data_IF_927300169613
#
_entry.id   IF_927300169613
#
_cell.length_a   1.000
_cell.length_b   1.000
_cell.length_c   1.000
_cell.angle_alpha   90.00
_cell.angle_beta   90.00
_cell.angle_gamma   90.00
#
_symmetry.space_group_name_H-M   'P 1'
#
loop_
_entity.id
_entity.type
_entity.pdbx_description
1 polymer ?
#
# COMPACT_ATOMS: atom_id res chain seq x y z
N UNK A 1 -2.51 -14.86 -29.49
CA UNK A 1 -1.65 -14.07 -29.53
C UNK A 1 -0.97 -13.51 -30.52
N UNK A 2 0.53 -14.62 -30.27
CA UNK A 2 1.80 -14.11 -31.32
C UNK A 2 1.31 -13.55 -32.94
N UNK A 3 0.60 -14.36 -33.80
CA UNK A 3 0.11 -13.93 -34.55
C UNK A 3 -0.69 -13.20 -35.18
N UNK A 4 -1.33 -12.24 -34.03
CA UNK A 4 -2.19 -10.91 -34.46
C UNK A 4 -1.15 -9.80 -34.45
N UNK A 5 -0.02 -9.95 -33.10
CA UNK A 5 1.16 -9.57 -33.40
C UNK A 5 1.99 -9.31 -34.68
N UNK A 6 2.23 -10.47 -35.48
CA UNK A 6 2.42 -10.07 -36.29
C UNK A 6 1.98 -9.47 -37.39
N UNK A 7 0.55 -9.86 -37.60
CA UNK A 7 0.01 -9.13 -38.35
C UNK A 7 -0.11 -7.76 -38.28
N UNK A 8 -0.45 -7.19 -37.00
CA UNK A 8 -0.39 -5.73 -36.56
C UNK A 8 1.15 -4.94 -37.23
N UNK A 9 2.12 -6.02 -36.15
CA UNK A 9 3.19 -4.85 -36.72
C UNK A 9 3.95 -4.89 -38.32
N UNK A 10 3.36 -5.70 -39.31
CA UNK A 10 3.63 -6.15 -40.38
C UNK A 10 2.60 -5.12 -41.42
N UNK A 11 1.20 -4.63 -40.77
CA UNK A 11 0.13 -3.98 -42.03
C UNK A 11 -0.23 -2.63 -40.77
N UNK A 12 0.29 -2.46 -39.79
CA UNK A 12 -0.14 -1.27 -39.02
C UNK A 12 0.22 0.04 -39.77
N UNK A 13 0.04 1.05 -39.63
CA UNK A 13 0.36 2.43 -40.24
C UNK A 13 1.58 2.89 -39.08
N UNK A 14 1.20 3.14 -37.86
CA UNK A 14 1.91 3.32 -36.95
C UNK A 14 2.94 2.53 -36.51
N UNK A 15 4.20 2.95 -35.81
CA UNK A 15 4.69 1.83 -34.59
C UNK A 15 4.15 1.47 -33.45
N UNK A 16 4.13 0.11 -33.00
CA UNK A 16 2.99 -0.56 -32.19
C UNK A 16 4.08 -0.43 -30.76
N UNK A 17 3.92 -0.02 -30.07
CA UNK A 17 4.07 -0.34 -28.49
C UNK A 17 3.86 -1.65 -28.23
N UNK A 18 4.04 -2.48 -28.01
CA UNK A 18 3.92 -4.54 -28.26
C UNK A 18 3.52 -4.37 -26.74
N UNK A 19 4.24 -4.13 -25.93
CA UNK A 19 4.02 -4.05 -24.36
C UNK A 19 2.51 -3.41 -24.21
N UNK A 20 2.33 -2.15 -24.10
CA UNK A 20 1.24 -1.41 -23.81
C UNK A 20 0.08 -2.27 -24.21
N UNK A 21 0.09 -3.01 -25.71
CA UNK A 21 -1.11 -3.94 -26.87
C UNK A 21 -1.24 -5.03 -25.60
N UNK A 22 0.15 -6.00 -25.50
CA UNK A 22 -0.42 -7.15 -24.73
C UNK A 22 -1.00 -6.65 -22.90
N UNK A 23 -0.22 -5.86 -22.41
CA UNK A 23 -1.23 -5.74 -21.35
C UNK A 23 -2.85 -4.76 -21.08
N UNK A 24 -3.45 -4.32 -22.12
CA UNK A 24 -4.27 -4.02 -22.62
C UNK A 24 -5.20 -5.44 -23.11
N UNK A 25 -4.81 -6.25 -23.46
CA UNK A 25 -5.28 -7.33 -24.16
C UNK A 25 -5.08 -8.26 -22.88
N UNK A 26 -4.76 -8.68 -22.09
CA UNK A 26 -4.63 -9.75 -20.88
C UNK A 26 -5.56 -8.74 -20.00
N UNK A 27 -5.56 -7.59 -19.42
CA UNK A 27 -5.91 -6.86 -18.83
C UNK A 27 -7.63 -7.09 -19.27
N UNK A 28 -8.39 -6.75 -20.51
CA UNK A 28 -9.40 -7.00 -21.07
C UNK A 28 -9.92 -8.80 -20.62
N UNK A 29 -8.97 -9.80 -20.58
CA UNK A 29 -9.23 -11.39 -20.73
C UNK A 29 -9.49 -11.30 -19.12
N UNK A 30 -9.01 -10.50 -18.27
CA UNK A 30 -9.06 -11.03 -16.96
C UNK A 30 -10.19 -10.27 -16.58
N UNK A 31 -10.69 -9.05 -16.54
CA UNK A 31 -12.06 -8.24 -16.60
C UNK A 31 -13.34 -9.13 -16.57
N UNK A 32 -12.89 -10.41 -17.41
CA UNK A 32 -14.37 -10.94 -17.70
C UNK A 32 -14.39 -12.12 -16.82
N UNK A 33 -13.58 -12.20 -15.49
CA UNK A 33 -13.31 -13.35 -14.89
C UNK A 33 -13.77 -12.68 -13.54
N UNK A 34 -13.50 -11.83 -12.58
CA UNK A 34 -13.71 -11.51 -11.43
C UNK A 34 -12.39 -10.35 -11.44
N UNK A 35 -13.02 -9.40 -9.98
CA UNK A 35 -12.43 -8.04 -10.05
C UNK A 35 -10.74 -8.17 -8.84
N UNK A 36 -10.53 -9.26 -8.76
CA UNK A 36 -9.42 -9.89 -7.64
C UNK A 36 -8.20 -10.84 -8.45
N UNK A 37 -8.65 -11.28 -9.83
CA UNK A 37 -7.97 -11.40 -10.89
C UNK A 37 -7.25 -10.89 -11.61
N UNK A 38 -5.77 -10.46 -11.57
CA UNK A 38 -5.44 -9.50 -11.75
C UNK A 38 -3.79 -9.51 -12.63
N UNK A 39 -3.11 -9.18 -13.31
CA UNK A 39 -1.57 -9.40 -13.89
C UNK A 39 -1.24 -8.20 -13.68
N UNK A 40 0.34 -8.48 -13.30
CA UNK A 40 1.23 -7.31 -12.79
C UNK A 40 2.09 -7.38 -13.85
N UNK A 41 2.05 -6.53 -14.62
CA UNK A 41 3.29 -6.05 -15.70
C UNK A 41 4.41 -5.84 -15.05
N UNK A 42 5.44 -5.49 -15.68
CA UNK A 42 7.06 -5.17 -15.40
C UNK A 42 6.95 -3.81 -15.18
N UNK A 43 6.11 -3.14 -15.51
CA UNK A 43 5.65 -1.67 -15.24
C UNK A 43 5.08 -1.44 -14.03
N UNK A 44 4.56 -2.67 -13.38
CA UNK A 44 3.51 -2.34 -12.31
C UNK A 44 4.38 -3.22 -11.28
N UNK A 45 5.56 -3.74 -11.43
CA UNK A 45 6.21 -4.07 -10.32
C UNK A 45 6.43 -3.54 -9.22
N UNK A 46 6.81 -2.19 -8.87
CA UNK A 46 6.63 -1.22 -8.02
C UNK A 46 5.07 -1.36 -7.33
N UNK A 47 4.26 -0.87 -7.77
CA UNK A 47 2.48 -1.44 -7.10
C UNK A 47 2.44 -2.52 -5.80
N UNK A 48 2.95 -3.59 -6.91
CA UNK A 48 3.14 -5.32 -6.03
C UNK A 48 3.95 -5.49 -5.35
N UNK A 49 5.49 -4.49 -5.15
CA UNK A 49 6.36 -4.40 -4.09
C UNK A 49 5.60 -3.35 -3.17
N UNK A 50 5.02 -2.46 -3.41
CA UNK A 50 4.44 -1.72 -2.61
C UNK A 50 3.45 -2.10 -2.02
N UNK A 51 2.61 -3.15 -1.99
CA UNK A 51 1.54 -3.75 -1.87
C UNK A 51 1.92 -4.89 -0.88
N UNK A 52 3.20 -5.78 -1.05
CA UNK A 52 3.75 -7.09 -0.56
C UNK A 52 4.49 -6.49 0.49
N UNK A 53 5.55 -5.52 0.21
CA UNK A 53 6.64 -4.87 1.08
C UNK A 53 6.17 -3.61 1.87
N UNK A 54 5.19 -2.86 1.60
CA UNK A 54 4.72 -1.33 2.05
C UNK A 54 6.31 -0.27 1.50
N UNK A 55 7.22 -0.90 0.87
CA UNK A 55 8.35 -0.44 0.17
C UNK A 55 7.58 -0.07 -1.34
N UNK A 56 8.17 1.63 -1.63
CA UNK A 56 8.49 1.80 -3.14
C UNK A 56 9.55 2.76 -3.43
N UNK A 57 9.94 2.92 -4.81
CA UNK A 57 10.94 4.11 -4.90
C UNK A 57 10.23 5.29 -5.39
N UNK A 58 10.89 6.49 -4.11
CA UNK A 58 10.14 7.55 -4.89
C UNK A 58 10.42 8.99 -3.43
N UNK A 59 9.53 9.93 -3.38
CA UNK A 59 9.89 10.68 -2.67
C UNK A 59 9.51 10.95 -1.34
N UNK A 60 8.84 10.21 -1.03
CA UNK A 60 8.38 10.13 -0.01
C UNK A 60 7.25 11.35 0.44
N UNK A 61 6.21 11.89 -0.18
CA UNK A 61 5.34 12.94 0.27
C UNK A 61 3.84 12.16 0.12
N UNK A 62 2.93 12.27 1.01
CA UNK A 62 1.04 12.33 0.51
C UNK A 62 0.97 13.71 -0.53
N UNK A 63 0.31 13.24 -1.53
CA UNK A 63 -0.41 14.24 -2.60
C UNK A 63 -1.42 14.12 -2.24
N UNK A 64 -2.16 15.29 -2.91
CA UNK A 64 -3.67 16.08 -3.15
C UNK A 64 -4.13 16.47 -4.38
N UNK A 65 -5.13 16.15 -4.90
CA UNK A 65 -5.21 16.84 -5.97
C UNK A 65 -6.09 17.75 -5.55
N UNK A 66 -6.13 19.17 -6.30
CA UNK A 66 -6.83 20.40 -6.10
C UNK A 66 -7.50 20.66 -7.24
N UNK A 67 -8.58 20.95 -7.81
CA UNK A 67 -9.44 21.50 -8.98
C UNK A 67 -7.96 20.99 -9.69
N UNK A 68 -7.29 21.82 -10.87
CA UNK A 68 -6.37 21.22 -11.86
C UNK A 68 -5.10 21.26 -11.34
N UNK A 69 -4.71 21.05 -10.36
CA UNK A 69 -3.39 20.53 -9.60
C UNK A 69 -3.07 20.07 -8.37
N UNK A 70 -2.21 19.39 -8.35
CA UNK A 70 -1.59 18.11 -7.22
C UNK A 70 -1.06 19.23 -6.64
N UNK A 71 -0.57 18.74 -5.14
CA UNK A 71 0.01 19.20 -3.82
C UNK A 71 0.42 19.01 -3.15
N UNK A 72 1.70 18.91 -3.06
CA UNK A 72 2.28 18.08 -1.50
C UNK A 72 1.08 18.64 -0.07
N UNK A 73 0.61 17.24 -0.02
CA UNK A 73 -0.60 17.55 1.06
C UNK A 73 0.57 17.30 2.25
N UNK A 74 1.56 16.29 2.66
CA UNK A 74 2.51 16.04 3.81
C UNK A 74 3.71 15.80 3.30
N UNK A 75 4.60 15.62 3.03
CA UNK A 75 6.38 15.77 2.65
C UNK A 75 6.32 14.38 4.12
N UNK A 76 6.49 13.28 4.18
CA UNK A 76 7.21 12.25 5.44
C UNK A 76 8.14 13.21 5.80
N UNK A 77 8.74 12.97 7.14
CA UNK A 77 10.01 12.62 7.74
C UNK A 77 11.01 12.25 7.41
N UNK A 78 12.07 12.88 7.24
CA UNK A 78 13.48 11.63 7.15
C UNK A 78 13.34 11.67 5.26
N UNK A 79 12.53 11.65 4.67
CA UNK A 79 12.01 11.28 3.20
C UNK A 79 12.72 12.38 2.24
N UNK A 80 13.43 11.93 1.26
CA UNK A 80 13.50 12.30 0.01
C UNK A 80 12.95 13.98 -0.07
N UNK A 81 11.66 14.09 0.09
CA UNK A 81 10.63 15.27 -0.34
C UNK A 81 10.79 16.10 0.97
N UNK A 82 10.95 15.63 2.28
CA UNK A 82 11.37 16.74 3.59
C UNK A 82 12.95 17.24 3.30
N UNK A 83 14.01 16.60 2.75
CA UNK A 83 15.19 16.71 3.02
C UNK A 83 15.14 17.82 1.77
N UNK A 84 14.63 17.95 1.07
CA UNK A 84 14.74 18.74 -0.36
C UNK A 84 13.77 19.94 0.03
N UNK A 85 13.04 20.18 1.20
CA UNK A 85 12.67 21.45 1.12
C UNK A 85 11.25 21.81 0.77
N UNK A 86 10.94 20.89 0.67
CA UNK A 86 9.34 20.46 0.38
C UNK A 86 8.07 20.75 1.16
N UNK A 87 7.42 21.30 1.42
CA UNK A 87 6.40 21.41 2.59
C UNK A 87 5.00 21.23 2.01
N UNK A 88 4.14 21.28 2.81
CA UNK A 88 2.70 20.67 3.00
C UNK A 88 2.10 22.61 2.45
N UNK A 89 1.22 22.39 0.78
CA UNK A 89 1.09 23.23 0.35
C UNK A 89 1.62 23.19 -0.78
N UNK A 90 2.88 23.04 -1.12
CA UNK A 90 3.36 23.47 -2.49
C UNK A 90 2.44 22.54 -3.36
N UNK A 91 2.36 23.29 -4.69
CA UNK A 91 1.25 23.65 -5.72
C UNK A 91 2.56 23.14 -6.85
N UNK A 92 2.10 21.71 -7.39
CA UNK A 92 3.10 20.78 -8.31
C UNK A 92 2.72 21.47 -9.39
N UNK A 93 3.94 21.96 -10.40
CA UNK A 93 3.57 22.83 -11.65
C UNK A 93 4.41 21.79 -12.56
N UNK A 94 5.45 21.38 -12.43
CA UNK A 94 6.49 20.23 -13.21
C UNK A 94 7.21 19.29 -12.45
N UNK A 95 7.39 18.38 -13.49
CA UNK A 95 8.42 17.25 -13.07
C UNK A 95 8.96 16.71 -14.02
N UNK A 96 10.34 16.84 -14.11
CA UNK A 96 11.21 16.32 -14.82
C UNK A 96 10.79 16.90 -16.38
N UNK A 97 10.85 18.54 -15.77
CA UNK A 97 10.36 18.83 -17.33
C UNK A 97 8.55 19.23 -18.00
N UNK A 98 8.04 18.36 -17.47
CA UNK A 98 6.53 18.05 -18.28
C UNK A 98 5.59 19.00 -16.85
N UNK A 99 4.66 19.64 -17.86
CA UNK A 99 3.45 19.94 -16.63
C UNK A 99 2.94 19.24 -16.35
N UNK A 100 2.33 19.18 -15.35
CA UNK A 100 1.54 18.46 -14.40
C UNK A 100 -0.16 19.27 -14.19
N UNK A 101 -0.48 20.36 -14.74
CA UNK A 101 -1.81 21.09 -14.97
C UNK A 101 -2.76 20.11 -15.59
N UNK A 102 -3.85 19.37 -15.26
CA UNK A 102 -4.82 18.66 -15.40
C UNK A 102 -4.87 17.07 -15.71
N UNK A 103 -3.30 17.14 -15.11
CA UNK A 103 -3.11 15.66 -14.59
C UNK A 103 -3.81 15.08 -13.67
N UNK A 104 -4.20 13.74 -13.40
CA UNK A 104 -4.90 12.64 -12.46
C UNK A 104 -3.64 12.98 -11.19
N UNK A 105 -4.02 12.22 -10.33
CA UNK A 105 -3.47 12.19 -9.00
C UNK A 105 -2.62 11.03 -8.82
N UNK A 106 -2.96 9.82 -10.41
CA UNK A 106 -2.04 8.84 -10.70
C UNK A 106 -1.10 9.07 -11.21
N UNK A 107 -1.35 10.00 -12.49
CA UNK A 107 -0.39 10.34 -13.17
C UNK A 107 1.01 11.15 -12.45
N UNK A 108 0.35 12.17 -11.80
CA UNK A 108 1.31 12.93 -10.83
C UNK A 108 2.11 11.97 -9.99
N UNK A 109 1.36 10.71 -9.39
CA UNK A 109 1.95 9.74 -8.45
C UNK A 109 3.14 9.25 -9.37
N UNK A 110 2.93 8.48 -10.32
CA UNK A 110 4.01 7.52 -11.12
C UNK A 110 4.85 8.40 -11.91
N UNK A 111 4.43 10.09 -12.29
CA UNK A 111 5.79 10.52 -12.48
C UNK A 111 7.02 11.23 -10.82
N UNK A 112 6.21 11.23 -9.86
CA UNK A 112 7.19 11.14 -8.58
C UNK A 112 7.50 9.69 -8.05
N UNK A 113 7.73 8.51 -8.02
CA UNK A 113 7.87 7.33 -8.25
C UNK A 113 8.81 7.41 -9.23
N UNK A 114 10.24 5.84 -8.93
CA UNK A 114 10.92 5.37 -10.12
C UNK A 114 12.12 4.90 -8.98
N UNK A 115 12.92 4.30 -9.68
CA UNK A 115 13.58 3.43 -8.95
C UNK A 115 14.83 4.74 -8.29
N UNK A 116 15.30 3.90 -6.70
CA UNK A 116 15.89 4.21 -5.80
C UNK A 116 17.59 5.18 -6.13
N UNK A 117 17.49 6.39 -6.44
CA UNK A 117 18.96 7.13 -6.58
C UNK A 117 18.77 7.77 -8.02
N UNK A 118 18.17 7.58 -8.53
CA UNK A 118 17.11 8.07 -9.91
C UNK A 118 17.03 9.33 -9.53
N UNK A 119 17.71 10.38 -10.11
CA UNK A 119 17.22 11.76 -9.75
C UNK A 119 15.63 12.37 -10.35
N UNK A 120 14.94 13.25 -9.83
CA UNK A 120 13.70 14.22 -9.92
C UNK A 120 13.85 15.64 -9.70
N UNK A 121 13.52 16.43 -10.46
CA UNK A 121 13.28 17.67 -10.66
C UNK A 121 11.56 18.02 -10.70
N UNK A 122 11.41 18.61 -9.62
CA UNK A 122 10.18 19.49 -9.03
C UNK A 122 10.14 21.36 -9.16
N UNK A 123 9.42 21.70 -10.08
CA UNK A 123 9.00 23.25 -9.85
C UNK A 123 7.53 23.05 -9.49
N UNK A 124 7.60 23.29 -8.16
CA UNK A 124 6.49 24.00 -7.35
C UNK A 124 6.22 25.42 -7.33
N UNK A 125 4.76 25.75 -6.76
CA UNK A 125 4.46 27.76 -6.57
C UNK A 125 4.16 26.98 -4.89
N UNK A 126 4.64 27.88 -4.36
CA UNK A 126 4.60 28.26 -2.80
C UNK A 126 4.14 29.31 -2.50
N UNK A 127 2.97 29.20 -2.10
CA UNK A 127 2.50 30.57 -0.97
C UNK A 127 1.41 31.21 -2.74
N UNK A 128 1.08 30.65 -3.86
CA UNK A 128 0.54 31.32 -4.98
C UNK A 128 1.33 32.08 -5.59
N UNK A 129 2.65 32.47 -5.21
CA UNK A 129 3.81 33.61 -5.67
C UNK A 129 5.01 33.26 -6.03
N UNK A 130 5.79 32.22 -5.75
CA UNK A 130 6.87 32.24 -5.77
C UNK A 130 7.16 30.69 -6.12
N UNK A 131 7.96 30.82 -7.12
CA UNK A 131 8.07 29.11 -7.78
C UNK A 131 9.31 28.94 -7.78
N UNK A 132 9.61 27.99 -7.06
CA UNK A 132 11.08 27.08 -6.61
C UNK A 132 10.69 25.45 -7.34
N UNK A 133 12.12 25.70 -7.99
CA UNK A 133 12.80 24.15 -8.85
C UNK A 133 13.89 23.32 -7.54
N UNK A 134 13.39 22.38 -7.32
CA UNK A 134 13.97 21.71 -6.32
C UNK A 134 14.35 20.10 -7.34
N UNK A 135 15.81 19.44 -7.11
CA UNK A 135 16.33 18.79 -7.67
C UNK A 135 17.21 17.91 -6.75
N UNK A 136 16.55 16.49 -6.78
CA UNK A 136 17.06 15.21 -5.53
C UNK A 136 16.84 14.11 -6.34
N UNK A 137 17.24 13.07 -5.19
CA UNK A 137 17.36 11.52 -5.65
C UNK A 137 16.17 10.80 -4.59
N UNK A 138 15.35 10.05 -5.73
CA UNK A 138 14.32 9.51 -5.23
C UNK A 138 14.91 8.20 -4.52
N UNK A 139 14.26 8.32 -2.94
CA UNK A 139 14.76 7.20 -2.23
C UNK A 139 13.69 5.90 -2.33
N UNK A 140 14.02 4.46 -1.53
CA UNK A 140 12.87 3.75 -0.93
C UNK A 140 12.50 4.32 0.10
N UNK A 141 11.37 4.70 -0.13
CA UNK A 141 9.74 5.04 1.26
C UNK A 141 9.50 3.54 1.17
N UNK A 142 9.65 3.84 2.86
CA UNK A 142 8.64 2.64 3.87
C UNK A 142 7.73 3.07 4.36
N UNK A 143 6.28 3.04 3.98
CA UNK A 143 5.22 2.98 4.52
C UNK A 143 4.61 1.96 5.78
N UNK A 144 4.68 2.82 7.27
CA UNK A 144 4.46 1.66 8.33
C UNK A 144 3.24 1.21 7.83
N UNK A 145 3.28 -0.44 8.64
CA UNK A 145 1.87 -0.76 8.43
C UNK A 145 0.99 -0.84 10.09
N UNK A 146 2.06 -0.04 10.82
CA UNK A 146 1.20 0.65 12.23
C UNK A 146 1.76 2.29 12.24
N UNK A 147 1.01 2.96 11.21
CA UNK A 147 1.09 4.45 11.53
C UNK A 147 1.07 5.05 12.91
N UNK A 148 0.08 4.48 13.89
CA UNK A 148 -0.51 4.98 14.69
C UNK A 148 -0.59 3.94 15.82
N UNK A 149 0.14 3.78 17.02
CA UNK A 149 -0.01 2.86 18.45
C UNK A 149 0.15 3.70 19.54
N UNK A 150 -1.10 3.87 20.42
CA UNK A 150 -0.48 4.59 21.90
C UNK A 150 -2.19 4.51 22.83
N UNK A 151 -2.35 4.66 24.11
CA UNK A 151 -3.14 4.68 25.18
C UNK A 151 -3.73 6.02 24.30
N UNK A 152 -5.31 5.64 24.56
CA UNK A 152 -6.30 6.39 24.65
C UNK A 152 -7.56 6.40 25.77
N UNK A 153 -7.11 5.94 26.76
CA UNK A 153 -7.42 6.15 28.11
C UNK A 153 -6.26 5.06 28.87
N UNK A 154 -6.86 5.45 30.71
CA UNK A 154 -5.86 4.88 31.52
C UNK A 154 -5.90 3.34 31.31
N UNK A 155 -6.19 2.62 30.15
CA UNK A 155 -6.21 1.30 30.36
C UNK A 155 -6.42 0.50 29.21
N UNK A 156 -6.61 1.58 27.70
CA UNK A 156 -7.29 1.39 27.00
C UNK A 156 -6.15 1.30 25.71
N UNK A 157 -4.97 0.82 25.30
CA UNK A 157 -4.71 0.54 23.98
C UNK A 157 -5.44 0.50 22.70
N UNK A 158 -4.94 1.12 22.23
CA UNK A 158 -5.31 2.12 20.73
C UNK A 158 -4.46 1.26 19.67
N UNK A 159 -4.72 0.57 18.08
CA UNK A 159 -3.49 -0.06 17.28
C UNK A 159 -3.93 0.70 15.80
N UNK A 160 -3.83 0.94 15.28
CA UNK A 160 -4.13 1.38 13.52
C UNK A 160 -3.11 0.40 12.93
N UNK A 161 -3.78 -0.65 11.82
CA UNK A 161 -2.71 -1.20 11.24
C UNK A 161 -3.61 -1.01 9.90
N UNK A 162 -2.60 -0.32 9.10
CA UNK A 162 -3.41 -0.09 7.27
C UNK A 162 -3.50 -0.78 6.57
N UNK A 163 -2.50 -1.95 6.77
CA UNK A 163 -1.58 -2.87 5.56
C UNK A 163 -1.63 -4.00 6.29
N UNK A 164 -1.35 -5.03 5.29
CA UNK A 164 -0.83 -6.20 6.04
C UNK A 164 0.40 -6.83 4.87
N UNK A 165 1.65 -5.78 4.98
CA UNK A 165 2.67 -6.35 4.52
C UNK A 165 3.49 -6.80 5.35
N UNK A 166 4.64 -7.94 4.42
CA UNK A 166 5.51 -8.91 4.94
C UNK A 166 5.95 -8.27 6.53
N UNK A 167 5.75 -7.20 7.21
CA UNK A 167 6.27 -6.75 8.53
C UNK A 167 4.82 -6.31 9.34
N UNK A 168 3.89 -6.51 8.97
CA UNK A 168 2.61 -6.25 9.87
C UNK A 168 2.36 -7.15 10.99
N UNK A 169 2.68 -7.96 10.94
CA UNK A 169 2.11 -9.11 12.70
C UNK A 169 3.76 -8.69 13.01
N UNK A 170 4.76 -8.18 13.14
CA UNK A 170 5.91 -7.79 13.39
C UNK A 170 6.00 -6.04 14.22
N UNK A 171 4.98 -5.13 13.65
CA UNK A 171 4.90 -3.85 14.30
C UNK A 171 3.59 -3.94 14.59
N UNK A 172 2.26 -4.43 14.58
CA UNK A 172 1.62 -5.18 15.81
C UNK A 172 1.73 -5.70 17.04
N UNK A 173 2.94 -6.68 17.04
CA UNK A 173 3.59 -7.29 18.12
C UNK A 173 4.39 -6.53 18.84
N UNK A 174 4.90 -5.93 18.13
CA UNK A 174 5.61 -4.21 19.04
C UNK A 174 4.74 -3.55 19.20
N UNK A 175 4.00 -2.89 18.74
CA UNK A 175 3.05 -2.25 19.40
C UNK A 175 2.38 -2.24 20.55
N UNK A 176 1.69 -3.79 20.44
CA UNK A 176 0.95 -4.09 21.69
C UNK A 176 2.15 -4.22 23.11
N UNK A 177 3.28 -5.08 23.01
CA UNK A 177 4.31 -4.90 23.96
C UNK A 177 4.33 -3.94 24.53
N UNK A 178 4.68 -2.62 23.79
CA UNK A 178 5.42 -1.43 24.19
C UNK A 178 3.73 -0.97 25.21
N UNK A 179 2.13 -1.45 24.65
CA UNK A 179 1.19 -0.72 25.31
C UNK A 179 0.73 -1.51 26.50
N UNK A 180 1.05 -2.81 26.59
CA UNK A 180 1.18 -3.43 27.36
C UNK A 180 2.01 -3.17 28.99
N UNK A 181 3.10 -2.32 28.38
CA UNK A 181 4.48 -1.71 29.29
C UNK A 181 3.90 -0.49 29.93
N UNK A 182 2.83 -0.14 29.01
CA UNK A 182 2.54 1.33 29.39
C UNK A 182 1.12 1.32 30.22
N UNK A 183 0.71 -0.22 30.37
CA UNK A 183 -0.54 -0.55 31.76
C UNK A 183 -1.50 -0.84 30.56
N UNK A 184 -1.66 -0.95 29.51
CA UNK A 184 -2.67 -1.67 28.61
C UNK A 184 -3.78 -2.87 29.29
N UNK A 185 -4.22 -2.70 29.55
CA UNK A 185 -5.63 -3.99 30.16
C UNK A 185 -6.65 -3.92 28.55
N UNK A 186 -6.95 -3.60 27.87
CA UNK A 186 -7.94 -3.64 26.74
C UNK A 186 -7.36 -2.83 25.54
N UNK A 187 -7.78 -3.76 24.50
CA UNK A 187 -6.93 -3.32 23.06
C UNK A 187 -8.17 -3.35 22.01
N UNK A 188 -8.08 -1.80 21.25
CA UNK A 188 -8.78 -1.59 20.07
C UNK A 188 -7.99 -1.34 19.22
N UNK A 189 -8.14 -2.51 17.97
CA UNK A 189 -7.49 -2.96 16.55
C UNK A 189 -8.46 -2.00 15.79
N UNK A 190 -7.88 -1.33 15.33
CA UNK A 190 -8.20 -0.47 14.47
C UNK A 190 -7.85 -0.70 12.93
N UNK A 191 -8.83 -1.61 11.93
CA UNK A 191 -8.63 -1.65 10.37
C UNK A 191 -9.43 -1.06 9.97
N UNK A 192 -10.31 -0.13 9.87
CA UNK A 192 -11.21 0.91 8.93
C UNK A 192 -10.58 1.12 7.63
N UNK A 193 -10.62 1.23 6.66
CA UNK A 193 -9.70 1.61 5.28
C UNK A 193 -8.88 0.70 5.03
N UNK A 194 -8.76 -0.12 5.66
CA UNK A 194 -7.61 -1.41 5.56
C UNK A 194 -7.95 -2.13 4.29
N UNK A 195 -7.61 -2.27 3.04
CA UNK A 195 -8.06 -2.91 2.01
C UNK A 195 -7.11 -4.43 2.29
N UNK A 196 -6.77 -4.76 2.70
CA UNK A 196 -6.02 -6.09 3.42
C UNK A 196 -4.70 -6.43 2.64
N UNK A 197 -4.03 -7.65 2.34
CA UNK A 197 -2.72 -7.69 2.12
C UNK A 197 -2.05 -9.40 2.33
N UNK A 198 -1.37 -9.52 2.77
CA UNK A 198 -1.11 -10.92 2.90
C UNK A 198 -1.34 -12.03 3.44
N UNK A 199 -2.30 -12.87 3.08
CA UNK A 199 -2.86 -13.76 4.11
C UNK A 199 -2.18 -14.06 5.32
N UNK A 200 -1.14 -14.55 5.37
CA UNK A 200 0.07 -15.08 6.18
C UNK A 200 0.41 -14.17 7.71
N UNK A 201 0.46 -12.61 6.82
CA UNK A 201 0.25 -11.77 8.14
C UNK A 201 -1.37 -11.68 9.15
N UNK A 202 -2.11 -12.02 8.14
CA UNK A 202 -3.54 -11.68 8.98
C UNK A 202 -3.69 -12.93 9.89
N UNK A 203 -2.87 -14.61 9.45
CA UNK A 203 -2.94 -15.49 10.11
C UNK A 203 -1.93 -15.64 11.78
N UNK A 204 -0.95 -14.57 11.54
CA UNK A 204 -0.05 -14.47 12.60
C UNK A 204 -0.58 -13.33 13.91
N UNK A 205 -1.31 -12.74 13.15
CA UNK A 205 -1.97 -11.46 13.76
C UNK A 205 -2.72 -11.79 14.83
N UNK A 206 -3.49 -13.00 14.21
CA UNK A 206 -4.98 -13.91 14.39
C UNK A 206 -4.18 -14.74 15.83
N UNK A 207 -2.98 -15.40 15.47
CA UNK A 207 -2.03 -15.98 16.20
C UNK A 207 -1.63 -15.42 17.57
N UNK A 208 -1.84 -14.03 17.75
CA UNK A 208 -1.62 -13.29 18.96
C UNK A 208 -2.34 -13.34 20.00
N UNK A 209 -4.04 -13.74 19.69
CA UNK A 209 -5.46 -13.96 20.48
C UNK A 209 -6.40 -15.13 20.29
N UNK A 210 -5.55 -15.94 19.60
CA UNK A 210 -6.24 -17.35 19.93
C UNK A 210 -5.44 -18.32 20.02
N UNK A 211 -5.94 -19.73 20.72
CA UNK A 211 -4.75 -20.78 21.14
C UNK A 211 -4.54 -21.23 19.74
N UNK A 212 -3.08 -22.20 20.11
CA UNK A 212 -2.50 -22.73 19.23
C UNK A 212 -3.46 -24.14 18.40
N UNK A 213 -2.92 -23.85 16.94
CA UNK A 213 -3.58 -25.45 16.24
C UNK A 213 -4.97 -25.35 16.07
N UNK A 214 -5.55 -23.72 16.17
CA UNK A 214 -7.29 -23.18 15.52
C UNK A 214 -7.17 -23.30 13.94
N UNK A 215 -8.00 -23.64 13.55
CA UNK A 215 -8.12 -23.03 12.23
C UNK A 215 -8.82 -21.69 12.10
N UNK A 216 -7.55 -20.64 11.21
CA UNK A 216 -8.42 -19.13 11.09
C UNK A 216 -8.90 -19.18 9.92
N UNK A 217 -8.22 -19.99 8.66
CA UNK A 217 -8.96 -19.56 6.90
C UNK A 217 -8.61 -20.88 6.32
N UNK A 218 -9.83 -21.62 5.65
CA UNK A 218 -9.17 -22.49 4.19
C UNK A 218 -9.48 -21.28 2.70
N UNK A 219 -8.27 -21.56 1.97
CA UNK A 219 -8.52 -21.91 0.86
C UNK A 219 -9.31 -22.84 -0.18
N UNK A 220 -10.03 -23.00 -0.78
CA UNK A 220 -10.60 -23.83 -1.67
C UNK A 220 -10.77 -23.48 -3.19
N UNK A 221 -10.01 -24.06 -4.01
CA UNK A 221 -10.05 -23.94 -5.64
C UNK A 221 -10.49 -25.34 -6.00
N UNK A 222 -10.60 -24.78 -7.51
CA UNK A 222 -10.69 -25.86 -8.69
C UNK A 222 -9.77 -26.90 -8.67
N UNK A 223 -8.49 -26.44 -8.45
CA UNK A 223 -7.35 -27.78 -8.31
C UNK A 223 -7.44 -28.30 -6.86
N UNK A 224 -7.66 -29.06 -6.36
CA UNK A 224 -7.90 -29.66 -4.71
C UNK A 224 -6.37 -29.37 -4.19
N UNK A 225 -5.37 -29.87 -5.31
CA UNK A 225 -4.05 -30.02 -4.51
C UNK A 225 -3.69 -28.42 -4.12
N UNK A 226 -3.93 -27.44 -4.43
CA UNK A 226 -3.69 -26.59 -4.01
C UNK A 226 -4.96 -25.71 -3.02
N UNK A 227 -5.66 -26.28 -2.54
CA UNK A 227 -6.64 -25.80 -1.13
C UNK A 227 -5.57 -26.01 0.05
N UNK A 228 -5.41 -25.04 1.03
CA UNK A 228 -4.66 -24.96 2.30
C UNK A 228 -5.81 -24.89 3.06
N UNK A 229 -5.52 -24.97 4.61
CA UNK A 229 -5.40 -24.67 5.39
C UNK A 229 -4.65 -24.36 6.52
N UNK A 230 -5.31 -23.00 6.92
CA UNK A 230 -4.19 -22.03 7.74
C UNK A 230 -4.64 -21.92 8.98
N UNK A 231 -3.59 -22.03 10.01
CA UNK A 231 -3.82 -21.95 11.40
C UNK A 231 -3.27 -21.50 12.32
N UNK A 232 -3.37 -21.45 13.54
CA UNK A 232 -2.90 -20.91 14.29
C UNK A 232 -1.05 -21.48 14.43
N UNK A 233 0.15 -21.19 14.78
CA UNK A 233 1.02 -22.18 14.83
C UNK A 233 1.97 -21.88 16.13
N UNK A 234 1.63 -21.04 17.22
CA UNK A 234 2.37 -20.78 17.96
C UNK A 234 1.68 -20.49 19.45
N UNK A 235 2.50 -20.33 20.53
CA UNK A 235 1.47 -19.79 21.88
C UNK A 235 1.06 -18.16 21.13
N UNK A 236 -0.12 -18.05 21.88
CA UNK A 236 -0.56 -16.70 21.85
C UNK A 236 0.13 -15.80 22.57
N UNK A 237 -0.18 -14.39 22.43
CA UNK A 237 0.70 -13.19 23.23
C UNK A 237 -0.09 -13.04 24.45
N UNK A 238 -1.32 -12.74 24.42
CA UNK A 238 -2.46 -12.83 25.24
C UNK A 238 -3.90 -13.16 24.60
N UNK A 239 -4.76 -14.51 25.44
CA UNK A 239 -5.47 -15.48 25.45
C UNK A 239 -7.09 -14.18 25.87
N UNK A 240 -6.90 -13.48 27.19
CA UNK A 240 -7.46 -12.72 28.00
C UNK A 240 -7.92 -11.38 27.86
N UNK A 241 -6.90 -10.78 26.83
CA UNK A 241 -7.21 -9.39 26.76
C UNK A 241 -8.67 -8.83 25.77
N UNK A 242 -9.62 -8.04 26.53
CA UNK A 242 -10.67 -7.43 25.90
C UNK A 242 -10.20 -6.67 24.46
N UNK A 243 -10.59 -7.59 23.42
CA UNK A 243 -10.36 -6.72 22.18
C UNK A 243 -11.45 -6.76 21.42
N UNK A 244 -11.31 -5.23 20.90
CA UNK A 244 -12.46 -4.73 19.68
C UNK A 244 -11.70 -4.20 18.98
N UNK A 245 -12.38 -4.80 17.21
CA UNK A 245 -11.82 -4.81 16.12
C UNK A 245 -12.41 -3.87 15.61
N UNK A 246 -12.21 -2.09 15.21
CA UNK A 246 -12.81 -1.34 14.26
C UNK A 246 -13.40 -1.99 12.65
N UNK A 247 -13.75 -1.86 12.06
CA UNK A 247 -13.45 -2.04 10.52
C UNK A 247 -14.72 -1.40 9.85
N UNK A 248 -14.61 -0.40 8.56
CA UNK A 248 -15.64 -0.07 7.77
C UNK A 248 -15.76 -0.36 6.17
N UNK A 249 -16.58 0.21 5.64
CA UNK A 249 -16.74 -0.65 4.14
C UNK A 249 -15.02 -0.45 2.68
N UNK A 250 -14.22 0.07 3.88
CA UNK A 250 -12.92 0.21 3.15
C UNK A 250 -12.16 -1.15 3.68
N UNK A 251 -12.80 -2.23 4.93
CA UNK A 251 -12.24 -3.32 5.17
C UNK A 251 -12.08 -4.42 4.46
N UNK A 252 -11.04 -4.96 3.55
CA UNK A 252 -11.33 -6.27 3.26
C UNK A 252 -10.10 -6.96 3.07
N UNK A 253 -10.39 -8.54 2.37
CA UNK A 253 -9.39 -9.54 2.73
C UNK A 253 -9.22 -9.77 3.74
N UNK A 254 -7.45 -9.56 3.76
CA UNK A 254 -6.72 -10.41 4.97
C UNK A 254 -7.70 -9.23 6.49
N UNK A 255 -7.83 -8.12 6.13
CA UNK A 255 -8.85 -7.34 7.16
C UNK A 255 -10.01 -8.37 7.65
N UNK A 256 -10.68 -8.93 6.41
CA UNK A 256 -12.03 -9.65 7.30
C UNK A 256 -11.51 -11.17 7.72
N UNK A 257 -10.41 -11.68 7.10
CA UNK A 257 -9.93 -13.11 7.54
C UNK A 257 -9.79 -12.59 9.58
N UNK A 258 -8.85 -11.46 9.79
CA UNK A 258 -8.61 -11.08 11.30
C UNK A 258 -9.58 -10.97 11.80
N UNK A 259 -10.53 -10.30 11.80
CA UNK A 259 -12.04 -9.53 12.27
C UNK A 259 -13.34 -10.61 12.40
N UNK A 260 -12.80 -11.56 10.97
CA UNK A 260 -14.09 -12.44 11.64
C UNK A 260 -13.66 -14.10 12.46
N UNK A 261 -12.09 -14.16 12.40
CA UNK A 261 -10.99 -15.16 13.67
C UNK A 261 -11.61 -14.56 14.74
N UNK A 262 -11.37 -13.37 15.12
CA UNK A 262 -11.37 -12.93 16.30
C UNK A 262 -12.64 -12.86 16.94
#
# INVERSE_FOLDING_TARGET
MDQIYEYLEKYYVDDLDAGNLSKSAIDAMLEELDPYTVYYHETDIEDYQLMTTGQYGGIGALIRKMNDYTYIAEPYENNPAHKSGLIAGDKILEIDGNEMKGKTSEEVSTALKGPKGTNVEITVERNNKEKITLSFNRDEIKIPDVPYAGMIDTDIGYIKLNSFTKTASQEVIKAFLSLQSEGMEKLVLDLRGNGGGLLIEAVRIVNMFIPNNQIVVTTKGRVQEENRTYKTMSEPISLDIPLVVLVDGGSASASEIVSGSL
#
